data_IF_156599872435
#
_entry.id   IF_156599872435
#
_cell.length_a   1.000
_cell.length_b   1.000
_cell.length_c   1.000
_cell.angle_alpha   90.00
_cell.angle_beta   90.00
_cell.angle_gamma   90.00
#
_symmetry.space_group_name_H-M   'P 1'
#
loop_
_entity.id
_entity.type
_entity.pdbx_description
1 polymer ?
#
# COMPACT_ATOMS: atom_id res chain seq x y z
N UNK A 1 -84.38 -12.26 9.27
CA UNK A 1 -84.07 -13.68 8.65
C UNK A 1 -82.72 -13.07 8.26
N UNK A 2 -81.59 -13.80 8.44
CA UNK A 2 -80.27 -14.10 8.28
C UNK A 2 -79.95 -14.95 7.26
N UNK A 3 -78.96 -14.92 6.08
CA UNK A 3 -78.58 -15.15 5.46
C UNK A 3 -76.68 -14.96 5.04
N UNK A 4 -75.97 -15.36 5.71
CA UNK A 4 -74.62 -15.30 5.40
C UNK A 4 -73.98 -16.00 4.18
N UNK A 5 -73.42 -15.57 3.26
CA UNK A 5 -72.55 -16.71 2.12
C UNK A 5 -71.33 -15.33 1.70
N UNK A 6 -70.11 -15.47 2.34
CA UNK A 6 -69.27 -16.48 1.88
C UNK A 6 -68.39 -16.26 0.43
N UNK A 7 -67.37 -15.71 0.70
CA UNK A 7 -66.11 -15.98 0.07
C UNK A 7 -66.17 -15.44 -1.46
N UNK A 8 -64.62 -14.27 -1.84
CA UNK A 8 -64.42 -14.15 -2.70
C UNK A 8 -62.60 -13.49 -2.68
N UNK A 9 -61.99 -14.77 -3.01
CA UNK A 9 -60.18 -14.62 -3.12
C UNK A 9 -59.91 -13.89 -3.98
N UNK A 10 -59.78 -12.38 -3.76
CA UNK A 10 -59.30 -11.74 -4.93
C UNK A 10 -57.49 -11.09 -4.83
N UNK A 11 -57.37 -12.06 -5.04
CA UNK A 11 -55.30 -12.11 -5.99
C UNK A 11 -55.32 -10.50 -6.70
N UNK A 12 -54.57 -9.96 -5.31
CA UNK A 12 -54.27 -8.76 -5.77
C UNK A 12 -52.74 -8.90 -5.51
N UNK A 13 -51.73 -9.59 -5.92
CA UNK A 13 -50.58 -8.94 -5.78
C UNK A 13 -49.87 -8.06 -6.75
N UNK A 14 -49.75 -6.58 -6.02
CA UNK A 14 -49.05 -6.00 -6.93
C UNK A 14 -47.82 -6.30 -6.33
N UNK A 15 -46.76 -6.75 -6.88
CA UNK A 15 -45.81 -6.60 -6.74
C UNK A 15 -44.65 -5.15 -6.36
N UNK A 16 -43.85 -4.58 -5.22
CA UNK A 16 -43.01 -3.70 -5.69
C UNK A 16 -42.36 -3.98 -6.46
N UNK A 17 -41.91 -3.51 -7.65
CA UNK A 17 -40.86 -3.69 -8.30
C UNK A 17 -39.61 -3.02 -7.98
N UNK A 18 -38.55 -3.00 -7.15
CA UNK A 18 -37.13 -2.33 -6.68
C UNK A 18 -36.64 -1.79 -7.73
N UNK A 19 -36.65 -0.48 -8.32
CA UNK A 19 -35.93 -0.14 -9.26
C UNK A 19 -34.57 -0.03 -8.80
N UNK A 20 -33.97 -1.33 -9.58
CA UNK A 20 -32.40 -0.79 -9.14
C UNK A 20 -31.80 -0.05 -10.23
N UNK A 21 -31.75 0.86 -10.20
CA UNK A 21 -30.99 2.01 -10.88
C UNK A 21 -29.28 1.37 -10.80
N UNK A 22 -28.99 0.99 -11.91
CA UNK A 22 -27.49 0.51 -12.28
C UNK A 22 -26.87 2.21 -12.68
N UNK A 23 -26.97 2.27 -11.28
CA UNK A 23 -25.26 3.93 -11.80
C UNK A 23 -24.60 3.30 -12.42
N UNK A 24 -23.89 2.65 -13.53
CA UNK A 24 -22.69 2.82 -14.38
C UNK A 24 -22.20 3.99 -14.04
N UNK A 25 -21.12 3.66 -13.43
CA UNK A 25 -20.36 5.53 -13.14
C UNK A 25 -19.54 5.26 -14.84
N UNK A 26 -19.46 6.37 -15.63
CA UNK A 26 -18.82 6.76 -16.63
C UNK A 26 -17.42 6.12 -16.20
N UNK A 27 -16.89 5.62 -17.35
CA UNK A 27 -15.38 5.26 -17.48
C UNK A 27 -14.60 6.46 -17.12
N UNK A 28 -13.84 6.70 -15.62
CA UNK A 28 -13.33 7.96 -15.22
C UNK A 28 -12.19 7.29 -15.94
N UNK A 29 -11.58 8.42 -17.24
CA UNK A 29 -10.18 8.45 -17.84
C UNK A 29 -9.29 8.68 -16.49
N UNK A 30 -9.19 7.81 -15.64
CA UNK A 30 -7.85 8.42 -14.76
C UNK A 30 -6.09 8.28 -15.24
N UNK A 31 -5.68 9.67 -15.50
CA UNK A 31 -4.98 10.02 -15.61
C UNK A 31 -3.76 8.89 -15.08
N UNK A 32 -3.44 8.56 -14.05
CA UNK A 32 -2.74 7.79 -13.33
C UNK A 32 -3.35 6.57 -13.36
N UNK A 33 -2.42 5.80 -14.19
CA UNK A 33 -3.58 4.15 -14.19
C UNK A 33 -2.66 3.13 -13.00
N UNK A 34 -1.30 3.17 -12.67
CA UNK A 34 -1.09 1.88 -12.09
C UNK A 34 0.12 2.52 -11.25
N UNK A 35 0.49 1.88 -9.80
CA UNK A 35 2.09 2.53 -9.33
C UNK A 35 2.43 0.83 -9.02
N UNK A 36 3.33 0.86 -9.40
CA UNK A 36 4.42 -0.14 -8.99
C UNK A 36 5.59 -0.19 -8.40
N UNK A 37 6.22 -0.69 -7.38
CA UNK A 37 7.69 -0.59 -6.70
C UNK A 37 8.02 -1.89 -7.31
N UNK A 38 9.71 -1.13 -7.31
CA UNK A 38 10.72 -2.82 -8.08
C UNK A 38 10.81 -3.27 -7.25
N UNK A 39 10.29 -4.88 -7.56
CA UNK A 39 10.53 -5.95 -6.77
C UNK A 39 11.46 -6.20 -6.02
N UNK A 40 11.47 -6.54 -4.74
CA UNK A 40 11.95 -6.94 -3.90
C UNK A 40 11.64 -7.87 -2.94
N UNK A 41 12.45 -9.02 -2.36
CA UNK A 41 12.28 -10.23 -1.67
C UNK A 41 11.65 -9.56 -0.30
N UNK A 42 11.86 -8.32 0.24
CA UNK A 42 11.48 -7.81 1.46
C UNK A 42 11.52 -6.30 0.86
N UNK A 43 10.77 -5.47 1.21
CA UNK A 43 11.01 -3.75 1.77
C UNK A 43 11.30 -3.51 3.41
N UNK A 44 12.59 -2.63 3.48
CA UNK A 44 13.08 -2.38 4.12
C UNK A 44 13.27 -1.11 4.73
N UNK A 45 13.28 -0.32 5.88
CA UNK A 45 13.72 1.00 6.74
C UNK A 45 15.09 1.30 5.83
N UNK A 46 15.07 2.95 5.96
CA UNK A 46 15.99 3.51 5.13
C UNK A 46 16.94 2.66 3.53
N UNK A 47 16.30 2.19 3.32
CA UNK A 47 17.04 1.45 1.83
C UNK A 47 16.12 1.93 0.82
N UNK A 48 16.15 2.91 -0.03
CA UNK A 48 15.73 3.44 -1.49
C UNK A 48 15.36 2.12 -2.81
N UNK A 49 14.31 2.80 -2.98
CA UNK A 49 13.37 1.70 -3.72
C UNK A 49 13.15 2.59 -4.85
N UNK A 50 12.73 2.17 -6.53
CA UNK A 50 12.10 2.85 -7.51
C UNK A 50 10.52 2.89 -7.37
N UNK A 51 9.97 3.91 -7.45
CA UNK A 51 8.61 3.72 -7.67
C UNK A 51 8.60 4.33 -9.44
N UNK A 52 7.20 3.38 -9.54
CA UNK A 52 6.94 3.46 -11.15
C UNK A 52 5.29 4.10 -11.16
N UNK A 53 4.92 5.25 -11.34
CA UNK A 53 3.55 5.23 -11.43
C UNK A 53 3.42 5.50 -12.89
N UNK A 54 2.47 5.13 -12.91
CA UNK A 54 1.72 4.64 -14.72
C UNK A 54 1.13 5.38 -15.02
N UNK A 55 0.47 5.90 -16.01
CA UNK A 55 0.22 7.49 -16.62
C UNK A 55 -0.64 7.43 -18.21
N UNK A 56 -1.65 7.83 -18.17
CA UNK A 56 -2.07 7.72 -19.73
C UNK A 56 -0.90 8.35 -20.66
N UNK A 57 -1.11 8.00 -21.85
CA UNK A 57 -0.07 9.10 -22.75
C UNK A 57 -0.43 10.10 -23.36
N UNK A 58 -1.48 10.89 -22.91
CA UNK A 58 -1.65 12.68 -23.04
C UNK A 58 -1.74 12.98 -21.80
N UNK A 59 -0.84 12.76 -20.51
CA UNK A 59 -0.55 12.94 -19.17
C UNK A 59 0.56 13.88 -19.02
N UNK A 60 1.23 13.89 -19.83
CA UNK A 60 2.80 14.23 -20.02
C UNK A 60 2.89 16.12 -19.79
N UNK A 61 1.90 16.52 -19.83
CA UNK A 61 1.66 18.23 -19.76
C UNK A 61 1.98 18.55 -17.87
N UNK A 62 1.53 17.45 -17.36
CA UNK A 62 1.34 17.69 -15.45
C UNK A 62 2.06 16.56 -14.85
N UNK A 63 2.92 16.97 -13.95
CA UNK A 63 3.88 16.49 -12.77
C UNK A 63 2.65 15.72 -12.16
N UNK A 64 3.23 14.15 -11.82
CA UNK A 64 2.60 13.26 -11.39
C UNK A 64 3.46 13.52 -9.29
N UNK A 65 2.15 13.71 -8.44
CA UNK A 65 3.05 14.03 -6.87
C UNK A 65 2.88 12.80 -6.01
N UNK A 66 3.86 12.03 -5.60
CA UNK A 66 3.66 11.00 -4.79
C UNK A 66 3.81 11.19 -3.26
N UNK A 67 3.07 10.61 -2.35
CA UNK A 67 3.18 10.57 -1.01
C UNK A 67 2.86 9.10 -0.42
N UNK A 68 3.44 9.11 0.30
CA UNK A 68 3.56 7.83 1.14
C UNK A 68 3.37 8.28 2.94
N UNK A 69 2.01 7.53 3.32
CA UNK A 69 1.10 8.17 4.53
C UNK A 69 0.81 9.42 4.71
N UNK A 70 0.56 9.68 3.75
CA UNK A 70 0.07 11.57 3.45
C UNK A 70 1.48 12.12 3.29
N UNK A 71 2.61 11.78 3.48
CA UNK A 71 3.76 12.70 3.52
C UNK A 71 4.17 12.54 2.58
N UNK A 72 4.63 14.09 1.83
CA UNK A 72 5.11 14.01 0.69
C UNK A 72 6.92 13.00 0.24
N UNK A 73 6.24 11.89 -0.84
CA UNK A 73 8.18 11.63 -1.35
C UNK A 73 8.91 12.73 -2.28
N UNK A 74 7.73 13.28 -3.01
CA UNK A 74 8.40 14.60 -4.40
C UNK A 74 7.18 14.19 -5.15
N UNK A 75 7.63 15.21 -6.43
CA UNK A 75 6.88 15.38 -7.92
C UNK A 75 7.82 15.00 -8.81
N UNK A 76 7.27 14.77 -9.77
CA UNK A 76 8.33 13.97 -11.14
C UNK A 76 7.42 14.59 -12.40
N UNK A 77 8.32 14.52 -13.27
CA UNK A 77 7.42 14.69 -14.92
C UNK A 77 7.23 13.28 -15.25
N UNK A 78 6.31 13.17 -16.44
CA UNK A 78 5.57 12.37 -16.73
C UNK A 78 6.28 11.65 -18.19
N UNK A 79 7.16 10.84 -18.45
CA UNK A 79 8.42 10.18 -19.49
C UNK A 79 7.75 9.40 -19.75
N UNK A 80 7.74 8.99 -21.59
CA UNK A 80 7.17 7.60 -21.50
C UNK A 80 5.93 7.00 -21.08
N UNK A 81 4.96 7.57 -20.92
CA UNK A 81 3.81 7.07 -19.99
C UNK A 81 4.19 6.68 -18.87
N UNK A 82 5.08 6.93 -18.13
CA UNK A 82 5.24 7.11 -16.51
C UNK A 82 6.35 7.94 -15.43
N UNK A 83 5.67 8.26 -14.35
CA UNK A 83 6.64 9.11 -13.65
C UNK A 83 7.46 8.04 -12.38
N UNK A 84 8.83 8.27 -12.69
CA UNK A 84 9.63 7.71 -11.57
C UNK A 84 10.34 8.47 -10.12
N UNK A 85 10.46 7.94 -9.57
CA UNK A 85 10.67 8.37 -7.86
C UNK A 85 11.27 7.09 -7.68
N UNK A 86 12.32 8.41 -6.27
CA UNK A 86 12.93 7.23 -5.55
C UNK A 86 12.39 7.50 -3.95
N UNK A 87 11.88 6.18 -3.36
CA UNK A 87 11.24 6.10 -1.97
C UNK A 87 12.29 5.33 -1.03
N UNK A 88 12.24 6.07 0.30
CA UNK A 88 13.15 5.67 1.12
C UNK A 88 12.26 5.97 2.44
N UNK A 89 11.64 4.61 2.81
CA UNK A 89 10.92 4.78 3.88
C UNK A 89 11.55 4.66 5.44
N UNK A 90 11.10 5.16 5.91
CA UNK A 90 12.30 5.51 7.31
C UNK A 90 11.04 5.32 8.69
N UNK A 91 10.08 4.21 8.23
CA UNK A 91 9.23 3.51 9.57
C UNK A 91 9.02 2.09 8.90
N UNK A 92 8.82 1.28 9.96
CA UNK A 92 8.12 -0.13 9.66
C UNK A 92 6.70 -0.06 9.68
N UNK A 93 6.16 -0.76 8.85
CA UNK A 93 4.32 -1.06 9.14
C UNK A 93 4.45 -1.24 7.52
N UNK A 94 2.81 -0.97 7.41
CA UNK A 94 2.38 -0.30 5.93
C UNK A 94 2.15 0.48 5.25
N UNK A 95 2.54 1.01 4.62
CA UNK A 95 2.92 2.32 3.64
C UNK A 95 2.03 2.34 2.35
N UNK A 96 1.07 3.08 2.48
CA UNK A 96 0.20 3.92 1.71
C UNK A 96 0.33 4.73 0.93
N UNK A 97 1.46 4.49 -0.63
CA UNK A 97 1.80 5.19 -1.41
C UNK A 97 0.84 5.61 -2.40
N UNK A 98 0.77 6.87 -2.70
CA UNK A 98 -0.46 7.49 -2.83
C UNK A 98 0.11 8.53 -4.12
N UNK A 99 -0.29 8.39 -5.04
CA UNK A 99 0.13 8.91 -6.61
C UNK A 99 -1.16 9.60 -6.88
N UNK A 100 -1.07 11.07 -7.17
CA UNK A 100 -2.00 11.96 -7.54
C UNK A 100 -1.42 12.61 -9.24
N UNK A 101 -2.07 13.05 -9.81
CA UNK A 101 -2.28 14.17 -10.91
C UNK A 101 -2.97 14.90 -11.35
N UNK A 102 -3.38 16.60 -11.10
CA UNK A 102 -3.94 17.15 -11.36
C UNK A 102 -5.48 16.74 -10.53
N UNK A 103 -5.18 16.52 -9.02
CA UNK A 103 -5.92 16.59 -7.72
C UNK A 103 -7.47 15.57 -8.33
N UNK A 104 -7.76 14.99 -9.71
CA UNK A 104 -8.94 14.54 -9.71
C UNK A 104 -8.50 12.88 -9.95
N UNK A 105 -7.53 12.85 -10.55
CA UNK A 105 -6.81 11.59 -10.71
C UNK A 105 -5.94 10.71 -9.69
N UNK A 106 -6.53 10.00 -9.00
CA UNK A 106 -5.28 9.32 -7.76
C UNK A 106 -5.34 7.89 -8.01
N UNK A 107 -3.95 7.24 -7.33
CA UNK A 107 -4.20 6.07 -7.23
C UNK A 107 -3.66 5.76 -6.11
N UNK A 108 -3.61 4.33 -5.39
CA UNK A 108 -2.98 3.67 -4.31
C UNK A 108 -2.51 2.78 -4.11
N UNK A 109 -1.48 2.24 -3.50
CA UNK A 109 -1.00 0.69 -3.38
C UNK A 109 -0.34 0.88 -2.08
N UNK A 110 -0.72 -0.60 -1.34
CA UNK A 110 0.21 -0.92 0.22
C UNK A 110 1.36 -1.27 0.21
N UNK A 111 2.53 -0.87 0.66
CA UNK A 111 4.20 -1.41 0.83
C UNK A 111 3.74 -1.66 1.76
N UNK A 112 4.14 -3.04 2.76
CA UNK A 112 4.85 -3.68 3.57
C UNK A 112 6.26 -3.30 3.86
N UNK A 113 6.59 -2.08 4.84
CA UNK A 113 8.15 -2.35 5.12
C UNK A 113 8.26 -3.00 6.79
N UNK A 114 9.94 -3.75 6.95
CA UNK A 114 9.92 -4.02 7.77
C UNK A 114 11.43 -3.49 7.88
N UNK A 115 11.90 -4.04 9.71
CA UNK A 115 13.37 -3.92 9.74
C UNK A 115 13.84 -5.13 9.06
N UNK A 116 14.96 -4.87 8.14
CA UNK A 116 16.31 -6.07 7.40
C UNK A 116 17.27 -5.74 8.21
N UNK A 117 17.41 -4.67 9.21
CA UNK A 117 18.94 -5.08 9.65
C UNK A 117 18.69 -6.23 10.74
N UNK A 118 20.01 -6.82 10.97
CA UNK A 118 20.10 -8.42 11.19
C UNK A 118 20.08 -8.11 12.63
N UNK A 119 18.98 -8.84 13.18
CA UNK A 119 18.77 -8.79 14.58
C UNK A 119 20.18 -9.54 15.55
N UNK A 120 20.94 -8.77 15.47
CA UNK A 120 22.54 -9.13 15.80
C UNK A 120 23.56 -8.00 16.17
N UNK A 121 24.08 -8.28 17.40
CA UNK A 121 25.75 -8.12 17.44
C UNK A 121 25.70 -6.87 18.90
N UNK A 122 25.11 -7.41 20.08
CA UNK A 122 25.95 -6.69 21.22
C UNK A 122 27.33 -6.92 21.12
N UNK A 123 28.02 -6.07 20.85
CA UNK A 123 29.42 -5.51 21.19
C UNK A 123 29.71 -5.53 22.32
N UNK A 124 29.49 -6.81 22.96
CA UNK A 124 30.44 -6.99 24.60
C UNK A 124 32.06 -7.81 24.00
N UNK A 125 32.92 -6.38 24.33
CA UNK A 125 34.08 -7.11 23.92
C UNK A 125 34.40 -7.89 25.10
N UNK A 126 34.51 -8.88 25.11
CA UNK A 126 35.31 -9.70 26.06
C UNK A 126 36.61 -10.76 24.65
N UNK A 127 37.89 -9.82 24.94
CA UNK A 127 39.24 -10.70 24.62
C UNK A 127 39.41 -12.14 25.19
N UNK A 128 38.83 -12.50 24.58
CA UNK A 128 38.97 -14.15 25.18
C UNK A 128 40.08 -14.74 24.34
N UNK A 129 41.20 -14.85 24.77
CA UNK A 129 42.47 -15.15 24.16
C UNK A 129 41.79 -16.71 24.50
N UNK A 130 41.93 -18.09 23.83
CA UNK A 130 41.90 -19.00 24.10
C UNK A 130 42.83 -20.17 25.08
N UNK A 131 43.60 -19.21 25.45
CA UNK A 131 44.81 -19.86 26.49
C UNK A 131 44.27 -18.99 27.90
N UNK A 132 43.57 -17.62 28.06
CA UNK A 132 43.45 -17.29 29.46
C UNK A 132 42.54 -18.22 30.74
N UNK A 133 42.20 -19.19 30.28
CA UNK A 133 41.52 -20.13 30.76
C UNK A 133 42.19 -21.08 31.66
N UNK A 134 43.59 -21.40 31.33
CA UNK A 134 44.74 -22.22 31.88
C UNK A 134 45.62 -21.80 33.14
N UNK A 135 45.87 -20.93 33.22
CA UNK A 135 46.37 -19.91 34.35
C UNK A 135 45.96 -19.95 35.59
N UNK A 136 44.67 -19.24 35.45
CA UNK A 136 43.86 -19.51 37.06
C UNK A 136 43.53 -20.46 38.22
N UNK A 137 44.68 -21.59 37.40
CA UNK A 137 44.46 -23.02 38.65
C UNK A 137 45.79 -23.75 39.19
N UNK A 138 46.55 -22.70 39.03
CA UNK A 138 47.77 -23.07 39.18
C UNK A 138 48.88 -22.04 40.66
N UNK A 139 47.62 -21.64 41.11
CA UNK A 139 48.56 -20.65 42.36
C UNK A 139 47.91 -20.91 43.64
N UNK A 140 47.92 -22.17 43.87
CA UNK A 140 47.62 -22.59 45.66
C UNK A 140 47.88 -23.95 45.75
N UNK A 141 48.93 -24.48 45.66
CA UNK A 141 49.23 -25.05 47.28
C UNK A 141 51.12 -25.08 46.80
#
# INVERSE_FOLDING_TARGET
>A
MKTTQRAGIGATAIGAAAAVALLTAPNASALVTGISVASASQYCVNQSYTVVVNVTPTSFLFDVSLSDNGTSVGSAKVSSSAATFTWTPTSTGDHTLKAVQEIVSNKSTTVTVVDCTPAGGGTGSSNLNPLSGLLSSLSAH
#
